data_IF_787199264113
#
_entry.id   IF_787199264113
#
_cell.length_a   1.000
_cell.length_b   1.000
_cell.length_c   1.000
_cell.angle_alpha   90.00
_cell.angle_beta   90.00
_cell.angle_gamma   90.00
#
_symmetry.space_group_name_H-M   'P 1'
#
loop_
_entity.id
_entity.type
_entity.pdbx_description
1 polymer ?
#
# COMPACT_ATOMS: atom_id res chain seq x y z
N UNK A 1 19.12 6.60 3.70
CA UNK A 1 19.92 6.11 4.26
C UNK A 1 18.82 5.97 6.19
N UNK A 2 19.16 7.10 6.75
CA UNK A 2 18.36 6.75 7.90
C UNK A 2 16.67 6.97 8.01
N UNK A 3 16.02 7.63 7.06
CA UNK A 3 14.64 8.19 7.28
C UNK A 3 14.07 6.66 6.12
N UNK A 4 14.35 6.15 5.50
CA UNK A 4 14.29 5.00 4.33
C UNK A 4 14.19 4.22 5.42
N UNK A 5 15.11 3.76 6.65
CA UNK A 5 14.84 2.61 7.55
C UNK A 5 13.90 2.95 8.49
N UNK A 6 13.67 4.12 9.24
CA UNK A 6 12.51 4.43 10.13
C UNK A 6 11.21 4.15 9.74
N UNK A 7 11.20 4.80 8.36
CA UNK A 7 9.69 4.54 7.43
C UNK A 7 9.25 2.74 7.43
N UNK A 8 10.14 2.12 7.16
CA UNK A 8 10.59 0.74 6.99
C UNK A 8 9.81 -0.13 7.98
N UNK A 9 10.48 0.02 8.98
CA UNK A 9 10.10 -0.35 10.44
C UNK A 9 9.19 0.28 10.95
N UNK A 10 8.86 1.61 10.91
CA UNK A 10 7.36 2.05 11.50
C UNK A 10 6.19 1.23 10.81
N UNK A 11 6.54 1.26 9.48
CA UNK A 11 5.27 0.51 8.76
C UNK A 11 5.36 -0.86 8.93
N UNK A 12 6.28 -2.05 9.11
CA UNK A 12 6.20 -3.14 9.04
C UNK A 12 5.63 -3.57 10.32
N UNK A 13 5.97 -2.58 11.61
CA UNK A 13 5.67 -3.32 13.17
C UNK A 13 3.99 -3.07 13.08
N UNK A 14 3.42 -1.62 12.44
CA UNK A 14 2.45 -1.04 11.75
C UNK A 14 1.71 -3.07 11.19
N UNK A 15 1.84 -3.05 10.30
CA UNK A 15 1.69 -4.24 9.78
C UNK A 15 1.36 -5.49 10.46
N UNK A 16 2.78 -5.61 11.18
CA UNK A 16 2.59 -7.20 12.33
C UNK A 16 1.45 -6.84 13.14
N UNK A 17 0.55 -5.77 13.95
CA UNK A 17 0.14 -5.40 14.82
C UNK A 17 -1.21 -5.15 14.67
N UNK A 18 -1.56 -5.43 13.29
CA UNK A 18 -3.04 -5.39 12.62
C UNK A 18 -4.29 -6.38 13.42
N UNK A 19 -5.48 -6.07 13.64
CA UNK A 19 -6.47 -7.07 14.64
C UNK A 19 -7.36 -6.71 13.56
N UNK A 20 -8.23 -7.72 13.17
CA UNK A 20 -7.94 -9.43 13.46
C UNK A 20 -6.24 -9.30 13.01
N UNK A 21 -5.44 -10.49 13.00
CA UNK A 21 -4.36 -10.89 12.33
C UNK A 21 -4.89 -11.45 10.85
N UNK A 22 -3.36 -10.70 10.60
CA UNK A 22 -3.69 -11.48 8.73
C UNK A 22 -2.62 -12.42 8.55
N UNK A 23 -3.52 -13.23 7.75
CA UNK A 23 -2.92 -14.20 6.96
C UNK A 23 -1.71 -13.60 5.65
N UNK A 24 -2.29 -13.27 4.77
CA UNK A 24 -1.30 -12.42 3.61
C UNK A 24 -0.99 -11.37 3.71
N UNK A 25 -0.11 -10.69 4.70
CA UNK A 25 0.17 -9.14 4.87
C UNK A 25 1.64 -9.54 4.29
N UNK A 26 2.60 -8.83 3.17
CA UNK A 26 3.61 -8.62 2.91
C UNK A 26 4.16 -7.75 3.82
N UNK A 27 5.67 -7.81 3.92
CA UNK A 27 6.40 -7.30 4.32
C UNK A 27 6.73 -6.03 3.35
N UNK A 28 7.31 -4.98 3.67
CA UNK A 28 7.73 -3.65 2.82
C UNK A 28 9.18 -3.63 2.49
N UNK A 29 9.65 -3.18 1.85
CA UNK A 29 10.84 -2.69 1.43
C UNK A 29 10.61 -1.75 0.57
N UNK A 30 11.83 -1.02 0.71
CA UNK A 30 11.81 -0.11 0.12
C UNK A 30 12.01 0.46 -1.45
N UNK A 31 11.61 1.49 -2.08
CA UNK A 31 11.86 1.44 -3.82
C UNK A 31 12.41 2.90 -4.13
N UNK A 32 13.28 3.04 -4.32
CA UNK A 32 14.00 4.33 -5.25
C UNK A 32 13.35 5.12 -5.81
N UNK A 33 12.43 3.92 -6.65
CA UNK A 33 11.77 4.27 -8.07
C UNK A 33 10.62 5.09 -7.69
N UNK A 34 10.02 4.61 -6.77
CA UNK A 34 8.82 5.36 -5.80
C UNK A 34 9.27 6.65 -4.96
N UNK A 35 10.30 6.13 -4.38
CA UNK A 35 10.93 8.09 -3.62
C UNK A 35 11.15 9.08 -4.62
N UNK A 36 11.65 8.38 -5.97
CA UNK A 36 11.80 9.68 -6.58
C UNK A 36 10.53 10.10 -7.04
N UNK A 37 9.64 9.44 -7.21
CA UNK A 37 8.16 9.73 -7.73
C UNK A 37 7.12 10.56 -7.09
N UNK A 38 7.50 10.37 -5.61
CA UNK A 38 7.16 10.77 -4.40
C UNK A 38 7.56 12.16 -4.29
N UNK A 39 9.12 12.32 -4.94
CA UNK A 39 9.59 13.76 -4.74
C UNK A 39 9.75 14.38 -5.52
N UNK A 40 9.34 13.84 -7.21
CA UNK A 40 8.90 14.99 -7.81
C UNK A 40 7.51 15.35 -7.58
N UNK A 41 6.57 14.71 -6.95
CA UNK A 41 5.60 14.98 -6.46
C UNK A 41 5.34 16.06 -5.49
N UNK A 42 6.37 15.94 -4.41
CA UNK A 42 6.33 17.00 -3.15
C UNK A 42 6.48 18.11 -3.66
N UNK A 43 7.78 18.01 -4.53
CA UNK A 43 8.12 19.68 -5.61
C UNK A 43 7.67 20.10 -5.93
N UNK A 44 6.42 19.68 -6.65
CA UNK A 44 5.25 20.39 -7.01
C UNK A 44 4.62 21.54 -5.95
N UNK A 45 4.37 21.12 -4.76
CA UNK A 45 3.88 21.71 -3.79
C UNK A 45 2.40 21.86 -3.98
N UNK A 46 1.45 20.98 -4.69
CA UNK A 46 0.23 20.81 -4.90
C UNK A 46 -0.84 21.18 -3.85
N UNK A 47 -0.02 20.33 -2.30
CA UNK A 47 -0.91 19.61 -1.43
C UNK A 47 -1.84 19.33 -1.10
N UNK A 48 -2.17 18.00 -2.10
CA UNK A 48 -3.06 16.94 -2.38
C UNK A 48 -2.13 15.53 -2.96
N UNK A 49 -3.24 14.55 -2.91
CA UNK A 49 -2.70 14.02 -4.00
C UNK A 49 -2.67 13.74 -5.59
N UNK A 50 -1.28 13.22 -5.65
CA UNK A 50 -1.06 13.25 -7.58
C UNK A 50 -2.67 12.63 -8.24
N UNK A 51 -2.41 13.12 -9.18
CA UNK A 51 -3.00 12.31 -10.14
C UNK A 51 -2.72 10.67 -10.68
N UNK A 52 -3.59 9.91 -10.89
CA UNK A 52 -3.40 8.24 -10.97
C UNK A 52 -2.23 8.08 -12.01
N UNK A 53 -2.56 8.97 -13.10
CA UNK A 53 -1.07 8.34 -14.14
C UNK A 53 -0.06 9.17 -13.69
N UNK A 54 0.10 9.84 -12.84
CA UNK A 54 1.68 10.49 -12.49
C UNK A 54 2.36 9.47 -11.50
N UNK A 55 1.73 8.44 -10.81
CA UNK A 55 2.44 7.51 -9.98
C UNK A 55 2.09 5.92 -10.28
N UNK A 56 2.19 5.99 -12.03
CA UNK A 56 2.57 4.82 -12.60
C UNK A 56 4.03 4.52 -12.65
N UNK A 57 4.62 3.15 -11.77
CA UNK A 57 5.61 2.42 -11.90
C UNK A 57 6.62 1.62 -12.73
N UNK A 58 6.41 1.44 -13.83
CA UNK A 58 7.09 0.09 -14.59
C UNK A 58 5.92 -0.59 -14.62
N UNK A 59 4.51 0.30 -15.10
CA UNK A 59 3.69 -0.30 -15.69
C UNK A 59 2.50 -1.02 -13.97
N UNK A 60 3.29 -0.74 -13.29
CA UNK A 60 2.25 -0.68 -11.71
C UNK A 60 1.88 0.43 -11.16
N UNK A 61 0.36 0.57 -11.00
CA UNK A 61 -0.21 1.79 -10.42
C UNK A 61 0.06 1.96 -8.93
N UNK A 62 0.71 2.92 -8.14
CA UNK A 62 1.05 3.03 -6.95
C UNK A 62 0.37 3.67 -6.32
N UNK A 63 -0.60 3.64 -4.85
CA UNK A 63 -1.66 4.29 -3.78
C UNK A 63 -0.44 5.56 -3.60
N UNK A 64 -1.26 5.83 -2.59
CA UNK A 64 -0.35 7.64 -1.87
C UNK A 64 -0.76 7.87 -0.46
N UNK A 65 -0.36 8.29 0.28
CA UNK A 65 -0.12 9.41 1.25
C UNK A 65 0.27 10.71 1.28
N UNK A 66 -0.53 11.28 1.90
CA UNK A 66 -0.16 12.61 2.14
C UNK A 66 -0.14 13.42 3.23
N UNK A 67 0.90 14.26 3.93
CA UNK A 67 0.43 14.84 5.05
C UNK A 67 1.28 16.59 4.69
N UNK A 68 0.55 17.00 5.46
CA UNK A 68 0.65 18.58 5.15
C UNK A 68 0.86 19.01 6.44
N UNK A 69 1.62 20.00 6.36
CA UNK A 69 2.53 20.27 8.00
C UNK A 69 2.75 21.81 7.92
N UNK A 70 2.62 22.75 8.95
CA UNK A 70 3.66 23.71 8.97
C UNK A 70 5.03 23.73 9.88
N UNK A 71 5.16 22.65 10.36
CA UNK A 71 6.85 22.69 10.99
C UNK A 71 6.71 21.33 10.31
N UNK A 72 8.25 21.42 10.30
CA UNK A 72 8.94 19.87 10.26
C UNK A 72 8.55 18.58 11.15
N UNK A 73 8.37 17.59 10.67
CA UNK A 73 8.07 16.36 11.70
C UNK A 73 8.98 14.93 11.49
N UNK A 74 9.08 14.39 12.57
CA UNK A 74 10.03 12.97 11.94
C UNK A 74 8.55 12.16 11.34
N UNK A 75 9.24 11.44 10.30
CA UNK A 75 8.97 10.35 9.80
C UNK A 75 7.46 9.09 10.77
N UNK A 76 8.30 8.69 11.77
CA UNK A 76 7.21 8.53 12.48
C UNK A 76 6.21 9.10 13.35
N UNK A 77 6.05 10.46 13.32
CA UNK A 77 5.28 11.11 13.77
C UNK A 77 4.15 11.26 12.40
N UNK A 78 4.63 11.64 11.15
CA UNK A 78 3.66 11.35 10.31
C UNK A 78 3.65 10.33 9.78
N UNK A 79 3.64 9.35 10.03
CA UNK A 79 3.52 7.88 10.17
C UNK A 79 2.27 7.45 10.95
N UNK A 80 2.26 8.04 12.34
CA UNK A 80 1.62 7.98 13.13
C UNK A 80 0.06 8.95 13.08
N UNK A 81 0.21 9.82 12.53
CA UNK A 81 -1.09 10.59 11.77
C UNK A 81 -1.75 9.94 11.08
N UNK A 82 -1.24 9.23 9.96
CA UNK A 82 -1.98 8.53 9.06
C UNK A 82 -2.62 7.09 10.25
N UNK A 83 -1.66 6.51 10.62
CA UNK A 83 -1.73 5.74 11.77
C UNK A 83 -3.22 5.93 12.67
N UNK A 84 -3.22 6.88 13.02
CA UNK A 84 -4.50 7.48 13.99
C UNK A 84 -6.18 7.45 13.18
N UNK A 85 -6.02 7.28 12.34
CA UNK A 85 -6.92 7.12 11.54
C UNK A 85 -7.71 5.48 11.77
N UNK A 86 -7.05 4.49 12.15
CA UNK A 86 -7.46 3.18 12.89
C UNK A 86 -8.52 3.38 13.52
N UNK A 87 -8.65 4.29 14.48
CA UNK A 87 -9.83 4.73 15.59
C UNK A 87 -11.66 4.86 14.80
N UNK A 88 -11.70 5.15 13.73
CA UNK A 88 -12.10 5.12 12.61
C UNK A 88 -12.64 4.04 11.76
N UNK A 89 -11.90 2.86 11.79
CA UNK A 89 -11.70 1.93 10.98
C UNK A 89 -12.57 0.81 11.96
N UNK A 90 -13.25 -0.43 11.30
CA UNK A 90 -13.78 -2.23 11.54
C UNK A 90 -13.53 -2.89 10.47
N UNK A 91 -12.68 -3.65 10.82
CA UNK A 91 -12.65 -4.58 9.66
C UNK A 91 -13.52 -5.29 9.59
N UNK A 92 -14.20 -5.73 8.21
CA UNK A 92 -15.37 -6.11 7.73
C UNK A 92 -16.15 -5.10 7.90
N UNK A 93 -16.23 -3.91 8.35
CA UNK A 93 -17.38 -2.45 8.20
C UNK A 93 -16.79 -1.69 7.17
N UNK A 94 -15.00 -1.10 7.34
CA UNK A 94 -14.94 -0.33 6.95
C UNK A 94 -14.65 1.58 8.44
N UNK A 95 -15.39 2.13 7.36
CA UNK A 95 -16.09 3.76 8.41
C UNK A 95 -16.93 3.95 9.27
N UNK A 96 -16.69 3.62 10.70
CA UNK A 96 -17.16 3.60 11.95
C UNK A 96 -17.33 4.84 11.97
N UNK A 97 -17.59 6.16 11.47
CA UNK A 97 -17.81 7.69 11.75
C UNK A 97 -18.23 8.40 11.00
N UNK A 98 -19.25 9.24 10.79
CA UNK A 98 -20.10 10.20 9.90
C UNK A 98 -18.45 11.12 9.47
N UNK A 99 -18.45 10.72 7.78
CA UNK A 99 -16.99 11.65 7.79
C UNK A 99 -16.02 11.31 8.14
N UNK A 100 -15.49 10.56 8.41
CA UNK A 100 -14.50 10.33 9.14
C UNK A 100 -13.45 9.61 7.89
N UNK A 101 -12.01 10.26 7.70
CA UNK A 101 -11.21 8.77 6.43
C UNK A 101 -10.48 7.59 7.06
N UNK A 102 -10.17 6.82 6.57
CA UNK A 102 -9.43 5.58 7.02
C UNK A 102 -8.80 5.64 5.77
N UNK A 103 -8.28 6.17 4.59
CA UNK A 103 -7.69 5.35 3.18
C UNK A 103 -6.44 5.81 3.62
N UNK A 104 -5.54 6.62 4.42
CA UNK A 104 -4.07 6.28 4.85
C UNK A 104 -4.00 5.37 5.71
N UNK A 105 -4.51 4.90 6.88
CA UNK A 105 -4.32 3.82 7.41
C UNK A 105 -4.76 2.54 6.74
N UNK A 106 -5.56 2.56 6.09
CA UNK A 106 -6.00 1.44 5.35
C UNK A 106 -4.57 0.75 4.19
N UNK A 107 -4.30 1.84 3.82
CA UNK A 107 -3.08 1.90 2.92
C UNK A 107 -1.90 1.53 3.64
N UNK A 108 -1.66 1.46 5.03
CA UNK A 108 -0.73 1.74 5.31
C UNK A 108 -0.88 -0.02 5.86
N UNK A 109 -1.93 -0.36 6.12
CA UNK A 109 -2.25 -2.08 6.40
C UNK A 109 -2.73 -2.84 5.07
N UNK A 110 -2.23 -2.42 3.62
CA UNK A 110 -2.45 -2.58 2.47
C UNK A 110 -2.20 -4.11 2.39
N UNK A 111 -2.40 -5.53 2.13
CA UNK A 111 -1.47 -6.67 2.54
C UNK A 111 -0.81 -6.83 1.10
N UNK A 112 -1.20 -6.21 0.15
CA UNK A 112 -0.31 -6.99 -1.23
C UNK A 112 0.65 -5.28 -1.49
N UNK A 113 0.90 -4.13 -1.01
CA UNK A 113 1.26 -2.66 -0.98
C UNK A 113 2.80 -3.47 -0.38
N UNK A 114 3.57 -3.97 -1.15
CA UNK A 114 4.47 -4.61 -0.21
C UNK A 114 5.79 -3.24 -0.40
N UNK A 115 6.10 -2.51 -1.89
CA UNK A 115 7.18 -1.27 -1.99
C UNK A 115 6.38 0.06 -1.74
N UNK A 116 7.58 0.66 -0.76
CA UNK A 116 7.42 1.92 -0.57
C UNK A 116 8.75 3.13 -0.41
N UNK A 117 8.33 4.42 -1.18
CA UNK A 117 9.06 5.49 -1.24
C UNK A 117 7.96 6.45 -1.00
N UNK A 118 8.87 7.60 -0.12
CA UNK A 118 8.78 8.39 0.42
C UNK A 118 9.43 9.93 0.22
N UNK A 119 9.13 10.76 0.03
CA UNK A 119 9.96 12.13 0.20
C UNK A 119 9.27 13.40 1.12
N UNK A 120 9.99 14.17 0.99
CA UNK A 120 9.20 15.69 2.01
C UNK A 120 9.61 17.12 1.28
N UNK A 121 8.74 17.72 0.74
CA UNK A 121 9.50 18.80 0.55
C UNK A 121 9.07 20.07 1.42
N UNK A 122 10.14 21.66 1.47
CA UNK A 122 9.38 22.56 1.78
C UNK A 122 9.01 23.45 0.46
N UNK A 123 7.49 23.70 1.21
CA UNK A 123 6.61 24.73 0.59
C UNK A 123 6.26 26.42 0.95
N UNK A 124 7.23 26.93 0.64
CA UNK A 124 6.86 28.66 1.34
C UNK A 124 5.83 29.40 1.40
N UNK A 125 5.45 29.17 -0.36
CA UNK A 125 4.36 29.87 -0.50
C UNK A 125 2.97 29.29 -0.27
N UNK A 126 2.48 28.13 0.54
CA UNK A 126 1.90 27.45 1.11
C UNK A 126 1.70 27.45 2.79
N UNK A 127 0.65 27.84 3.28
CA UNK A 127 0.11 28.10 4.87
C UNK A 127 0.71 26.37 5.75
N UNK A 128 0.40 25.46 5.19
CA UNK A 128 1.78 24.29 5.33
C UNK A 128 2.85 23.89 4.68
N UNK A 129 3.73 24.45 4.81
CA UNK A 129 5.17 24.58 4.08
C UNK A 129 5.76 23.38 4.36
N UNK A 130 5.04 22.12 4.62
CA UNK A 130 6.16 20.83 4.74
C UNK A 130 4.83 20.23 3.88
N UNK A 131 5.46 19.66 3.14
CA UNK A 131 4.47 18.53 1.94
C UNK A 131 4.89 16.83 2.19
N UNK A 132 4.97 16.36 2.75
CA UNK A 132 4.80 15.04 3.22
C UNK A 132 3.95 14.04 1.55
N UNK A 133 4.72 13.09 1.65
CA UNK A 133 4.57 11.98 -0.29
C UNK A 133 5.08 10.61 0.13
N UNK A 134 4.00 9.64 0.44
CA UNK A 134 4.87 8.04 0.64
C UNK A 134 4.08 7.42 -0.58
N UNK A 135 4.34 7.10 -1.02
CA UNK A 135 4.27 6.15 -2.59
C UNK A 135 3.78 4.63 -2.46
N UNK A 136 2.79 3.74 -2.49
CA UNK A 136 3.05 2.70 -2.19
C UNK A 136 2.59 1.47 -3.59
N UNK A 137 3.21 0.95 -3.84
CA UNK A 137 3.43 -0.02 -5.01
C UNK A 137 3.07 -2.16 -4.67
N UNK A 138 2.08 -1.99 -5.37
CA UNK A 138 0.72 -1.89 -5.97
C UNK A 138 -0.26 -0.95 -4.50
N UNK A 139 -0.84 -0.43 -5.71
CA UNK A 139 -1.70 0.46 -4.98
C UNK A 139 -2.57 -0.26 -4.13
N UNK A 140 -2.94 0.20 -3.15
CA UNK A 140 -4.02 -0.32 -1.92
C UNK A 140 -5.42 0.42 -2.79
N UNK A 141 -6.45 0.47 -1.23
CA UNK A 141 -7.71 0.91 -1.58
C UNK A 141 -8.63 0.91 -2.60
N UNK A 142 -8.47 -0.53 -2.93
CA UNK A 142 -9.56 -1.19 -3.72
C UNK A 142 -11.44 -0.76 -3.18
N UNK A 143 -11.78 0.50 -3.66
CA UNK A 143 -13.09 0.70 -3.28
C UNK A 143 -14.08 -0.64 -3.12
N UNK A 144 -14.15 -2.05 -3.48
CA UNK A 144 -14.65 -2.93 -3.16
C UNK A 144 -13.99 -3.64 -2.05
N UNK A 145 -12.84 -3.28 -1.67
CA UNK A 145 -12.17 -4.55 -0.37
C UNK A 145 -11.39 -3.45 0.56
N UNK A 146 -12.27 -2.02 0.46
CA UNK A 146 -11.52 -1.25 1.49
C UNK A 146 -11.73 -1.26 3.50
N UNK A 147 -13.06 -2.17 3.49
CA UNK A 147 -13.23 -2.89 4.35
C UNK A 147 -13.05 -3.69 4.76
N UNK A 148 -11.74 -4.76 4.19
CA UNK A 148 -11.16 -6.00 4.36
C UNK A 148 -9.43 -5.38 3.45
N UNK A 149 -8.54 -4.50 4.20
CA UNK A 149 -7.51 -4.06 3.49
C UNK A 149 -6.55 -5.73 3.32
N UNK A 150 -6.78 -6.58 4.05
CA UNK A 150 -5.61 -8.18 3.98
C UNK A 150 -6.61 -9.24 4.23
N UNK A 151 -6.72 -10.50 4.25
CA UNK A 151 -7.06 -11.48 5.08
C UNK A 151 -7.02 -11.83 5.90
N UNK A 152 -8.72 -11.76 6.72
CA UNK A 152 -7.82 -12.03 8.45
C UNK A 152 -7.65 -13.94 8.34
N UNK A 153 -6.47 -14.21 9.16
CA UNK A 153 -6.46 -15.68 9.92
C UNK A 153 -5.23 -15.75 10.64
N UNK A 154 -4.80 -16.46 10.60
CA UNK A 154 -3.46 -16.88 11.27
C UNK A 154 -2.32 -15.84 10.68
N UNK A 155 -1.09 -15.58 11.60
CA UNK A 155 -0.20 -14.85 10.79
C UNK A 155 0.42 -15.67 9.96
N UNK A 156 0.98 -15.37 8.56
CA UNK A 156 1.69 -16.01 7.28
C UNK A 156 0.74 -17.39 6.89
N UNK A 157 -0.72 -17.45 7.27
CA UNK A 157 -0.63 -18.99 7.32
C UNK A 157 -0.94 -19.32 5.16
N UNK A 158 -1.01 -17.94 4.38
CA UNK A 158 -0.79 -17.97 3.11
C UNK A 158 0.26 -17.96 2.61
N UNK A 159 1.74 -17.60 3.68
CA UNK A 159 2.69 -17.64 3.01
C UNK A 159 4.06 -18.90 3.75
N UNK A 160 3.28 -20.02 3.93
CA UNK A 160 4.34 -21.14 4.96
C UNK A 160 6.22 -21.34 4.15
N UNK A 161 6.52 -21.15 4.99
CA UNK A 161 8.15 -20.99 4.53
C UNK A 161 8.47 -19.79 3.86
N UNK A 162 7.94 -18.74 4.16
CA UNK A 162 8.01 -17.09 3.95
C UNK A 162 7.58 -16.50 4.39
N UNK A 163 7.83 -16.55 5.62
CA UNK A 163 7.65 -15.90 6.58
C UNK A 163 8.72 -14.73 7.79
N UNK A 164 8.39 -13.76 7.34
CA UNK A 164 9.77 -12.86 9.09
C UNK A 164 8.84 -11.70 9.98
N UNK A 165 8.73 -12.72 11.12
CA UNK A 165 7.97 -12.42 11.91
C UNK A 165 6.41 -11.77 12.07
N UNK A 166 5.51 -12.70 11.17
CA UNK A 166 4.49 -12.53 11.01
C UNK A 166 4.06 -11.52 9.69
N UNK A 167 5.01 -11.02 8.85
CA UNK A 167 4.62 -10.85 7.46
C UNK A 167 5.41 -11.68 6.49
N UNK A 168 4.17 -12.28 5.10
CA UNK A 168 5.09 -12.57 4.23
C UNK A 168 6.11 -11.82 3.11
N UNK A 169 7.09 -12.66 2.80
CA UNK A 169 8.06 -12.36 1.79
C UNK A 169 8.23 -12.74 0.67
N UNK A 170 7.05 -13.67 -0.05
CA UNK A 170 7.05 -13.95 -1.58
C UNK A 170 6.25 -13.38 -2.16
N UNK A 171 6.02 -11.88 -2.58
CA UNK A 171 4.75 -10.78 -3.27
C UNK A 171 5.16 -11.35 -4.59
N UNK A 172 4.02 -11.23 -5.44
CA UNK A 172 3.63 -11.60 -6.70
C UNK A 172 4.24 -10.64 -7.50
N UNK A 173 5.15 -11.28 -8.54
CA UNK A 173 5.40 -9.81 -9.67
C UNK A 173 4.96 -9.49 -10.38
N UNK A 174 4.06 -10.55 -11.15
CA UNK A 174 2.92 -10.10 -11.94
C UNK A 174 1.53 -9.15 -11.47
N UNK A 175 0.79 -8.14 -12.52
CA UNK A 175 -0.26 -8.02 -11.68
C UNK A 175 -0.87 -8.42 -12.71
N UNK A 176 -2.78 -8.68 -12.80
CA UNK A 176 -3.91 -8.54 -13.37
C UNK A 176 -4.03 -7.65 -13.58
N UNK A 177 -5.04 -7.68 -15.07
CA UNK A 177 -5.29 -6.16 -15.63
C UNK A 177 -6.93 -6.61 -14.98
N UNK A 178 -7.31 -7.47 -14.94
CA UNK A 178 -8.81 -8.00 -14.43
C UNK A 178 -8.89 -8.29 -13.09
N UNK A 179 -10.17 -7.93 -12.55
CA UNK A 179 -10.05 -7.91 -10.74
C UNK A 179 -10.95 -9.48 -10.92
N UNK A 180 -11.48 -9.65 -12.19
CA UNK A 180 -12.03 -11.17 -11.80
C UNK A 180 -11.47 -12.16 -12.81
N UNK A 181 -9.86 -12.28 -12.68
CA UNK A 181 -8.91 -13.26 -13.33
C UNK A 181 -9.30 -14.30 -12.66
N UNK A 182 -9.36 -14.52 -11.04
CA UNK A 182 -9.91 -16.27 -11.02
C UNK A 182 -11.01 -16.52 -11.31
N UNK A 183 -11.92 -15.85 -11.42
CA UNK A 183 -13.09 -16.44 -11.77
C UNK A 183 -12.96 -16.80 -13.47
N UNK A 184 -12.16 -16.06 -14.41
CA UNK A 184 -12.00 -16.48 -15.83
C UNK A 184 -11.03 -17.56 -16.15
N UNK A 185 -10.12 -17.82 -14.43
CA UNK A 185 -9.42 -18.75 -14.69
C UNK A 185 -9.67 -20.16 -14.58
N UNK A 186 -10.56 -20.32 -13.60
CA UNK A 186 -11.89 -21.79 -13.27
C UNK A 186 -12.79 -21.85 -14.66
N UNK A 187 -12.99 -21.25 -15.25
CA UNK A 187 -13.84 -21.21 -16.27
C UNK A 187 -13.10 -21.33 -17.72
N UNK A 188 -11.97 -20.59 -17.63
CA UNK A 188 -11.09 -21.17 -19.44
C UNK A 188 -9.78 -21.83 -19.12
N UNK A 189 -9.32 -21.80 -18.36
CA UNK A 189 -8.15 -21.86 -17.58
C UNK A 189 -6.84 -20.98 -18.30
N UNK A 190 -5.38 -21.35 -17.40
CA UNK A 190 -4.75 -20.36 -17.49
C UNK A 190 -3.87 -20.28 -19.43
N UNK A 191 -4.24 -21.26 -20.64
CA UNK A 191 -3.98 -21.20 -21.97
C UNK A 191 -4.81 -20.40 -22.49
N UNK A 192 -5.27 -20.24 -22.06
CA UNK A 192 -6.91 -19.50 -22.93
C UNK A 192 -6.34 -17.81 -23.32
N UNK A 193 -6.31 -17.23 -24.38
CA UNK A 193 -5.72 -16.03 -24.83
C UNK A 193 -5.56 -14.73 -24.20
N UNK A 194 -6.97 -14.88 -24.09
CA UNK A 194 -7.46 -13.54 -22.87
C UNK A 194 -6.48 -13.54 -21.51
N UNK A 195 -6.58 -14.81 -20.60
CA UNK A 195 -5.70 -15.13 -19.37
C UNK A 195 -4.26 -14.96 -19.95
N UNK A 196 -3.83 -15.69 -20.83
CA UNK A 196 -2.58 -16.05 -20.64
C UNK A 196 -2.12 -14.29 -20.66
N UNK A 197 -2.86 -13.37 -21.39
CA UNK A 197 -2.33 -12.09 -21.85
C UNK A 197 -2.72 -10.97 -20.43
N UNK A 198 -4.07 -11.07 -19.86
CA UNK A 198 -4.48 -10.02 -18.80
C UNK A 198 -4.56 -10.99 -17.68
N UNK A 199 -3.86 -11.74 -17.21
CA UNK A 199 -4.49 -12.39 -16.07
C UNK A 199 -3.05 -13.18 -15.35
N UNK A 200 -1.59 -12.52 -15.92
CA UNK A 200 -0.67 -13.24 -15.58
C UNK A 200 0.25 -13.35 -13.68
N UNK A 201 -1.00 -12.69 -13.00
CA UNK A 201 -0.75 -13.19 -11.44
C UNK A 201 -1.29 -14.47 -11.67
N UNK A 202 -2.66 -14.44 -11.36
CA UNK A 202 -3.69 -14.92 -11.33
C UNK A 202 -2.77 -17.13 -11.92
N UNK A 203 -2.44 -16.72 -13.08
CA UNK A 203 -1.87 -17.71 -13.84
C UNK A 203 0.10 -18.04 -13.65
N UNK A 204 0.70 -16.83 -12.95
CA UNK A 204 1.77 -17.09 -12.52
C UNK A 204 2.25 -17.65 -11.38
N UNK A 205 1.63 -16.72 -10.42
CA UNK A 205 1.58 -16.61 -9.15
C UNK A 205 0.95 -17.86 -8.24
N UNK A 206 1.33 -19.19 -8.24
CA UNK A 206 1.12 -20.25 -7.21
C UNK A 206 1.23 -20.28 -5.78
N UNK A 207 2.13 -19.97 -5.75
CA UNK A 207 2.64 -20.08 -3.77
C UNK A 207 2.95 -18.24 -3.49
N UNK A 208 3.18 -17.23 -3.93
CA UNK A 208 3.28 -15.89 -3.92
C UNK A 208 1.68 -15.14 -3.38
N UNK A 209 2.11 -14.11 -2.82
CA UNK A 209 0.91 -13.49 -2.52
C UNK A 209 0.48 -12.06 -3.43
N UNK A 210 -0.76 -12.14 -4.05
CA UNK A 210 -0.96 -11.60 -5.08
C UNK A 210 -2.06 -10.95 -5.20
#
# INVERSE_FOLDING_TARGET
>A
ARNQKEILEEHNEIRRSVFPTARNMLKMVWSEKAAKYAQNWANKCEMKVSPRDERVINGVTCGENVLLSSNPRKWTDAIQVWRSQSSNFKYGYGVTAKNANIENYTQLIWYSSYQIGCAVAYCPKNQFNYFYVCLYCPAGNNVMQIATPYKSGPKCADCPGHCDRGLCTNPCRYQDTYANCKNLKTLFGCNYPLLKNNCPATCKCTTQIS
#
